data_IF_520166346910
#
_entry.id   IF_520166346910
#
_cell.length_a   1.000
_cell.length_b   1.000
_cell.length_c   1.000
_cell.angle_alpha   90.00
_cell.angle_beta   90.00
_cell.angle_gamma   90.00
#
_symmetry.space_group_name_H-M   'P 1'
#
loop_
_entity.id
_entity.type
_entity.pdbx_description
1 polymer ?
#
# COMPACT_ATOMS: atom_id res chain seq x y z
N UNK A 1 -3.59 -14.81 11.08
CA UNK A 1 -3.94 -13.94 11.74
C UNK A 1 -2.77 -12.43 11.54
N UNK A 2 -3.15 -11.27 11.53
CA UNK A 2 -2.60 -10.02 11.64
C UNK A 2 -2.11 -9.74 13.33
N UNK A 3 -0.50 -9.25 13.22
CA UNK A 3 0.23 -9.27 14.12
C UNK A 3 -0.69 -7.65 14.66
N UNK A 4 -0.72 -7.86 16.25
CA UNK A 4 -1.68 -6.70 16.78
C UNK A 4 -0.40 -5.04 16.36
N UNK A 5 -1.28 -4.16 16.11
CA UNK A 5 -0.67 -3.36 16.05
C UNK A 5 0.44 -2.42 17.07
N UNK A 6 0.64 -2.87 18.13
CA UNK A 6 0.81 -2.70 19.38
C UNK A 6 2.80 -3.42 18.93
N UNK A 7 2.54 -4.28 18.45
CA UNK A 7 4.18 -4.61 17.60
C UNK A 7 4.52 -4.14 16.82
N UNK A 8 4.02 -2.94 15.90
CA UNK A 8 4.04 -2.20 14.77
C UNK A 8 5.19 -1.10 15.24
N UNK A 9 6.64 -1.22 15.00
CA UNK A 9 7.32 -0.13 15.66
C UNK A 9 7.68 1.02 14.28
N UNK A 10 8.06 0.51 12.93
CA UNK A 10 8.74 1.25 11.71
C UNK A 10 7.72 0.68 10.96
N UNK A 11 7.87 1.26 9.55
CA UNK A 11 7.54 0.88 7.96
C UNK A 11 8.64 2.04 7.13
N UNK A 12 8.57 1.45 6.11
CA UNK A 12 8.75 2.46 4.75
C UNK A 12 7.82 2.05 3.66
N UNK A 13 7.76 3.33 3.51
CA UNK A 13 6.09 3.18 2.29
C UNK A 13 7.24 4.10 0.88
N UNK A 14 6.37 3.29 -0.61
CA UNK A 14 6.55 4.19 -1.71
C UNK A 14 5.01 4.20 -2.36
N UNK A 15 4.84 5.29 -2.92
CA UNK A 15 3.73 5.38 -3.37
C UNK A 15 4.16 5.42 -5.22
N UNK A 16 3.21 4.77 -5.69
CA UNK A 16 2.56 4.28 -7.07
C UNK A 16 2.37 5.04 -8.14
N UNK A 17 2.39 6.32 -8.27
CA UNK A 17 1.96 7.82 -8.74
C UNK A 17 0.77 7.01 -10.55
N UNK A 18 1.47 6.38 -10.98
CA UNK A 18 0.76 5.86 -11.90
C UNK A 18 0.31 4.88 -12.02
N UNK A 19 0.26 4.21 -10.99
CA UNK A 19 -0.62 2.49 -10.32
C UNK A 19 -1.64 2.79 -9.67
N UNK A 20 -1.87 4.30 -8.83
CA UNK A 20 -2.68 4.12 -8.05
C UNK A 20 -2.89 3.43 -6.61
N UNK A 21 -1.55 3.35 -6.28
CA UNK A 21 -1.34 2.28 -4.97
C UNK A 21 -0.25 2.51 -4.01
N UNK A 22 0.25 2.95 -3.09
CA UNK A 22 1.23 2.78 -2.13
C UNK A 22 1.27 1.40 -0.94
N UNK A 23 2.47 1.05 -0.99
CA UNK A 23 3.36 -0.26 -0.34
C UNK A 23 4.23 0.62 0.43
N UNK A 24 3.97 -0.67 1.82
CA UNK A 24 4.73 0.17 2.92
C UNK A 24 5.41 -1.49 3.38
N UNK A 25 6.19 -1.41 3.74
CA UNK A 25 7.13 -2.42 4.26
C UNK A 25 7.06 -2.55 5.88
N UNK A 26 6.56 -3.02 6.73
CA UNK A 26 6.34 -2.98 8.64
C UNK A 26 7.19 -4.08 8.79
N UNK A 27 7.73 -2.98 10.16
CA UNK A 27 8.66 -3.93 10.67
C UNK A 27 8.65 -3.94 12.09
N UNK A 28 8.73 -5.04 13.27
CA UNK A 28 7.86 -4.75 14.70
C UNK A 28 9.48 -4.20 15.30
N UNK A 29 9.24 -4.12 16.48
CA UNK A 29 10.38 -3.44 17.72
C UNK A 29 11.64 -4.25 17.38
N UNK A 30 11.69 -5.42 16.95
CA UNK A 30 12.46 -6.38 17.39
C UNK A 30 13.42 -5.97 15.76
N UNK A 31 13.08 -5.66 14.70
CA UNK A 31 13.23 -5.05 13.21
C UNK A 31 12.97 -6.57 12.53
N UNK A 32 12.21 -7.21 12.91
CA UNK A 32 11.77 -8.43 12.25
C UNK A 32 10.53 -7.40 11.10
N UNK A 33 10.75 -8.22 9.63
CA UNK A 33 9.83 -8.02 9.14
C UNK A 33 8.43 -8.57 9.43
N UNK A 34 7.59 -8.16 9.15
CA UNK A 34 5.94 -8.37 9.54
C UNK A 34 5.26 -8.50 8.95
N UNK A 35 5.08 -7.44 8.14
CA UNK A 35 4.07 -7.55 6.30
C UNK A 35 4.25 -6.27 5.61
N UNK A 36 3.69 -6.50 4.35
CA UNK A 36 3.67 -5.77 3.51
C UNK A 36 2.11 -4.67 3.62
N UNK A 37 1.81 -3.87 3.55
CA UNK A 37 0.47 -3.29 3.60
C UNK A 37 0.50 -2.76 2.49
N UNK A 38 -0.76 -2.50 1.17
CA UNK A 38 -0.73 -1.98 0.26
C UNK A 38 -2.14 -1.29 0.43
N UNK A 39 -2.40 -0.14 0.39
CA UNK A 39 -3.08 1.26 0.17
C UNK A 39 -3.73 1.81 -0.87
N UNK A 40 -5.08 1.17 -1.50
CA UNK A 40 -5.46 1.84 -2.65
C UNK A 40 -6.10 3.08 -2.69
N UNK A 41 -5.07 3.91 -3.57
CA UNK A 41 -5.08 5.54 -3.61
C UNK A 41 -5.79 6.02 -4.54
N UNK A 42 -6.24 7.62 -4.58
CA UNK A 42 -6.15 7.71 -6.08
C UNK A 42 -4.93 9.50 -5.43
N UNK A 43 -4.18 9.92 -6.78
CA UNK A 43 -3.50 10.55 -6.81
C UNK A 43 -4.13 11.78 -8.15
N UNK A 44 -3.89 12.91 -6.94
CA UNK A 44 -3.72 14.18 -7.90
C UNK A 44 -3.06 15.17 -8.04
N UNK A 45 -2.70 15.54 -8.73
CA UNK A 45 -1.25 16.45 -8.79
C UNK A 45 -2.13 17.78 -9.18
N UNK A 46 -1.88 19.06 -8.69
CA UNK A 46 -2.36 20.30 -8.54
C UNK A 46 -1.16 21.01 -8.74
N UNK A 47 -1.66 21.19 -10.18
CA UNK A 47 -0.45 22.25 -10.75
C UNK A 47 0.07 23.30 -10.32
N UNK A 48 -1.00 24.10 -9.59
CA UNK A 48 -0.47 25.56 -8.96
C UNK A 48 0.40 25.43 -7.90
N UNK A 49 0.27 24.61 -7.10
CA UNK A 49 0.55 24.76 -5.73
C UNK A 49 2.05 23.44 -5.80
N UNK A 50 1.90 22.68 -7.12
CA UNK A 50 3.54 21.80 -7.42
C UNK A 50 3.06 20.76 -6.26
N UNK A 51 1.98 20.09 -5.91
CA UNK A 51 1.67 19.23 -5.15
C UNK A 51 0.61 18.20 -5.82
N UNK A 52 1.17 16.74 -4.85
CA UNK A 52 0.44 15.43 -5.27
C UNK A 52 -0.54 15.16 -3.94
N UNK A 53 -2.43 15.07 -4.30
CA UNK A 53 -2.67 14.64 -2.95
C UNK A 53 -3.10 13.42 -3.47
N UNK A 54 -3.26 12.82 -2.41
CA UNK A 54 -3.38 10.96 -1.97
C UNK A 54 -4.84 11.02 -1.48
N UNK A 55 -5.60 10.47 -1.78
CA UNK A 55 -6.90 10.16 -1.14
C UNK A 55 -7.02 8.11 -1.00
N UNK A 56 -7.23 8.33 -0.31
CA UNK A 56 -7.48 6.90 0.62
C UNK A 56 -8.66 5.91 -0.48
N UNK A 57 -8.93 4.91 -1.09
CA UNK A 57 -9.86 4.47 -1.24
C UNK A 57 -10.79 3.34 -0.81
N UNK A 58 -10.07 3.11 1.07
CA UNK A 58 -10.42 2.04 1.68
C UNK A 58 -9.98 0.83 1.34
N UNK A 59 -9.75 0.19 0.02
CA UNK A 59 -9.58 -0.88 0.20
C UNK A 59 -8.01 -1.24 0.08
N UNK A 60 -7.96 -1.93 1.45
CA UNK A 60 -6.26 -2.65 1.45
C UNK A 60 -5.70 -3.69 1.04
N UNK A 61 -4.65 -4.02 0.40
CA UNK A 61 -3.81 -5.80 0.73
C UNK A 61 -2.95 -5.93 1.77
N UNK A 62 -2.84 -6.79 2.52
CA UNK A 62 -1.95 -7.31 3.56
C UNK A 62 -1.55 -8.61 2.84
N UNK A 63 0.41 -8.54 2.56
CA UNK A 63 0.67 -9.60 2.02
C UNK A 63 1.91 -9.68 3.24
N UNK A 64 1.47 -11.36 3.88
CA UNK A 64 2.42 -11.90 4.63
C UNK A 64 3.81 -12.43 4.21
N UNK A 65 5.05 -12.61 5.13
CA UNK A 65 6.28 -13.07 4.60
C UNK A 65 6.05 -14.38 4.13
N UNK A 66 5.21 -14.94 4.16
CA UNK A 66 4.93 -16.54 3.58
C UNK A 66 4.19 -16.60 2.02
N UNK A 67 3.69 -15.35 1.73
CA UNK A 67 3.00 -14.71 0.52
C UNK A 67 1.08 -14.70 0.91
N UNK A 68 1.36 -14.79 2.13
CA UNK A 68 -0.16 -15.01 2.41
C UNK A 68 -0.84 -13.68 1.92
N UNK A 69 -1.77 -13.42 1.01
CA UNK A 69 -2.60 -12.25 1.04
C UNK A 69 -3.99 -11.76 1.48
N UNK A 70 -4.41 -10.77 1.93
CA UNK A 70 -5.61 -10.70 2.37
C UNK A 70 -6.01 -9.31 1.98
N UNK A 71 -7.20 -9.24 1.31
CA UNK A 71 -7.72 -7.96 0.90
C UNK A 71 -8.64 -7.61 2.23
N UNK A 72 -8.77 -6.05 2.82
CA UNK A 72 -9.11 -6.06 4.20
C UNK A 72 -9.81 -4.48 3.93
N UNK A 73 -11.51 -4.35 4.38
CA UNK A 73 -12.13 -3.18 4.46
C UNK A 73 -12.75 -3.08 3.29
N UNK A 74 -12.94 -3.92 2.43
CA UNK A 74 -14.06 -4.56 1.58
C UNK A 74 -15.48 -3.59 1.96
N UNK A 75 -15.70 -4.12 3.31
CA UNK A 75 -17.04 -3.44 3.99
C UNK A 75 -16.94 -1.81 4.08
N UNK A 76 -16.31 -1.19 4.33
CA UNK A 76 -16.05 0.00 4.83
C UNK A 76 -16.26 0.70 3.13
N UNK A 77 -15.19 -0.03 2.08
CA UNK A 77 -16.05 0.84 0.82
C UNK A 77 -17.11 0.83 0.33
N UNK A 78 -17.74 -0.31 0.32
CA UNK A 78 -19.48 -0.84 0.42
C UNK A 78 -20.54 0.44 1.07
N UNK A 79 -20.01 0.38 2.32
CA UNK A 79 -20.66 1.43 3.11
C UNK A 79 -20.41 2.78 2.62
N UNK A 80 -19.19 3.20 2.60
CA UNK A 80 -18.54 4.58 2.08
C UNK A 80 -19.60 5.14 0.79
N UNK A 81 -19.83 4.25 -0.23
CA UNK A 81 -20.77 4.25 -1.71
C UNK A 81 -21.99 3.99 -0.98
N UNK A 82 -22.60 3.23 -0.23
CA UNK A 82 -24.06 3.31 -0.05
C UNK A 82 -24.19 4.95 1.20
N UNK A 83 -23.93 5.16 1.45
CA UNK A 83 -23.81 6.18 1.85
C UNK A 83 -23.24 7.79 1.37
N UNK A 84 -23.16 7.02 0.18
CA UNK A 84 -23.07 8.48 -1.03
C UNK A 84 -21.47 9.74 -0.64
N UNK A 85 -20.50 8.95 0.28
CA UNK A 85 -19.52 9.36 0.74
C UNK A 85 -18.29 9.23 -0.70
N UNK A 86 -19.09 8.28 -1.32
CA UNK A 86 -17.79 7.90 -2.66
C UNK A 86 -18.99 7.69 -3.40
N UNK A 87 -18.16 8.15 -4.75
CA UNK A 87 -18.85 8.39 -6.13
C UNK A 87 -18.57 6.84 -6.69
N UNK A 88 -19.89 6.37 -7.83
CA UNK A 88 -19.34 5.13 -8.25
C UNK A 88 -18.06 5.49 -9.53
N UNK A 89 -17.96 6.61 -10.31
CA UNK A 89 -16.71 6.86 -10.50
C UNK A 89 -15.55 5.78 -9.87
N UNK A 90 -15.31 6.77 -8.34
CA UNK A 90 -14.19 6.41 -7.56
C UNK A 90 -14.33 4.82 -7.09
N UNK A 91 -15.59 4.78 -6.90
CA UNK A 91 -16.14 3.26 -6.54
C UNK A 91 -15.36 2.07 -7.90
N UNK A 92 -15.30 2.58 -8.88
CA UNK A 92 -14.88 1.92 -10.20
C UNK A 92 -13.38 1.81 -10.19
N UNK A 93 -13.13 2.85 -9.93
CA UNK A 93 -11.17 3.55 -9.79
C UNK A 93 -10.71 2.38 -8.63
N UNK A 94 -11.40 2.00 -7.38
CA UNK A 94 -11.00 1.68 -6.18
C UNK A 94 -10.59 0.14 -6.87
N UNK A 95 -11.73 -0.50 -7.44
CA UNK A 95 -11.93 -1.96 -7.67
C UNK A 95 -10.79 -2.19 -8.69
N UNK A 96 -10.44 -1.38 -10.04
CA UNK A 96 -9.57 -1.62 -11.03
C UNK A 96 -8.30 -1.15 -10.66
N UNK A 97 -7.96 -0.18 -9.61
CA UNK A 97 -6.86 -0.57 -8.99
C UNK A 97 -6.16 -1.74 -8.24
N UNK A 98 -7.07 -2.12 -7.25
CA UNK A 98 -7.29 -3.34 -6.66
C UNK A 98 -6.95 -4.24 -7.28
N UNK A 99 -7.82 -4.82 -8.24
CA UNK A 99 -7.74 -5.98 -9.12
C UNK A 99 -6.20 -5.77 -10.36
N UNK A 100 -5.81 -4.46 -10.40
CA UNK A 100 -4.30 -4.72 -10.80
C UNK A 100 -2.93 -4.91 -10.10
N UNK A 101 -3.31 -4.47 -8.75
CA UNK A 101 -2.24 -5.09 -7.68
C UNK A 101 -2.46 -6.68 -7.11
N UNK A 102 -3.82 -6.79 -7.39
CA UNK A 102 -3.56 -8.59 -6.81
C UNK A 102 -3.19 -9.33 -8.21
N UNK A 103 -3.60 -8.69 -9.01
CA UNK A 103 -2.40 -9.74 -10.72
C UNK A 103 -0.92 -9.50 -10.11
N UNK A 104 -0.79 -8.42 -10.35
CA UNK A 104 0.80 -8.32 -9.91
C UNK A 104 1.11 -9.60 -8.62
N UNK A 105 0.73 -9.83 -8.11
CA UNK A 105 0.46 -10.66 -6.82
C UNK A 105 0.76 -12.21 -7.31
N UNK A 106 -0.78 -12.37 -8.15
CA UNK A 106 -1.13 -13.56 -8.35
C UNK A 106 -0.05 -14.40 -9.93
N UNK A 107 0.75 -12.98 -10.08
CA UNK A 107 1.30 -13.83 -11.20
C UNK A 107 3.32 -13.60 -10.45
N UNK A 108 2.87 -13.46 -9.29
CA UNK A 108 3.90 -13.63 -8.76
C UNK A 108 5.05 -12.36 -9.48
N UNK A 109 4.51 -11.09 -9.52
CA UNK A 109 5.30 -9.71 -9.73
C UNK A 109 5.40 -8.79 -8.72
N UNK A 110 5.15 -9.31 -7.92
CA UNK A 110 5.00 -8.06 -6.71
C UNK A 110 6.51 -8.19 -6.15
N UNK A 111 7.33 -9.11 -6.49
CA UNK A 111 8.83 -9.00 -5.76
C UNK A 111 9.11 -7.67 -6.75
N UNK A 112 9.03 -8.13 -8.14
CA UNK A 112 9.72 -7.25 -9.14
C UNK A 112 8.85 -5.63 -8.59
N UNK A 113 7.77 -5.22 -8.42
CA UNK A 113 6.95 -4.25 -8.19
C UNK A 113 7.43 -3.76 -6.71
N UNK A 114 8.12 -4.27 -5.87
CA UNK A 114 8.55 -3.97 -4.75
C UNK A 114 9.64 -4.00 -4.50
N UNK A 115 10.97 -3.84 -5.74
CA UNK A 115 12.02 -3.69 -5.75
C UNK A 115 13.01 -2.75 -5.55
N UNK A 116 12.15 -1.73 -6.26
CA UNK A 116 12.65 -0.30 -6.21
C UNK A 116 12.51 -0.05 -4.59
N UNK A 117 11.47 -0.22 -4.21
CA UNK A 117 11.13 0.32 -1.99
C UNK A 117 12.77 -0.17 -1.77
N UNK A 118 12.87 -1.84 -1.91
CA UNK A 118 13.64 -2.64 -1.05
C UNK A 118 15.49 -2.14 -1.75
N UNK A 119 14.98 -1.94 -2.36
CA UNK A 119 16.79 -1.02 -3.01
C UNK A 119 17.50 0.22 -1.94
N UNK A 120 16.27 1.35 -2.21
CA UNK A 120 15.69 2.24 -1.05
C UNK A 120 16.34 2.21 0.37
N UNK A 121 15.29 0.96 0.65
CA UNK A 121 15.56 0.53 2.60
C UNK A 121 17.27 0.34 2.64
N UNK A 122 17.39 -0.30 1.65
CA UNK A 122 18.93 -1.20 1.42
C UNK A 122 20.17 0.40 1.33
N UNK A 123 19.68 1.24 0.36
CA UNK A 123 20.77 2.24 0.90
C UNK A 123 20.58 3.02 1.92
N UNK A 124 19.39 2.91 2.30
CA UNK A 124 19.12 3.88 3.95
C UNK A 124 19.54 2.99 4.94
N UNK A 125 19.61 2.07 4.96
CA UNK A 125 20.20 1.65 6.36
C UNK A 125 21.47 1.52 6.30
N UNK A 126 22.13 0.93 4.82
CA UNK A 126 23.79 1.01 4.85
C UNK A 126 24.47 2.97 4.96
N UNK A 127 23.24 3.38 4.72
CA UNK A 127 24.06 5.07 5.07
C UNK A 127 24.10 5.13 6.57
N UNK A 128 22.98 4.74 7.19
CA UNK A 128 22.97 4.44 9.17
C UNK A 128 24.02 4.00 9.55
N UNK A 129 24.51 2.90 8.98
CA UNK A 129 25.66 2.31 9.41
C UNK A 129 27.13 2.88 9.37
N UNK A 130 27.00 3.67 8.65
CA UNK A 130 28.26 4.51 8.29
C UNK A 130 28.28 5.53 8.91
N UNK A 131 27.21 6.21 9.56
CA UNK A 131 26.95 7.41 10.63
C UNK A 131 27.70 6.73 12.08
#
# INVERSE_FOLDING_TARGET
>A
TLHPKSDLAYGYSCYFLDRGFKISRFYSHSHDFMYWYCDIIETNYEKDSDTYVFTDLLADVIVKPDGNTRVVDLDELADAFERGLLSSQRMSCALRQLDDLLQAIYRDRFESLTEPLMNQIAEYESSQQKA
#
